data_IF_847426510786
#
_entry.id   IF_847426510786
#
_cell.length_a   1.000
_cell.length_b   1.000
_cell.length_c   1.000
_cell.angle_alpha   90.00
_cell.angle_beta   90.00
_cell.angle_gamma   90.00
#
_symmetry.space_group_name_H-M   'P 1'
#
loop_
_entity.id
_entity.type
_entity.pdbx_description
1 polymer ?
#
# COMPACT_ATOMS: atom_id res chain seq x y z
N UNK A 1 15.05 36.74 3.81
CA UNK A 1 15.28 35.90 2.91
C UNK A 1 16.42 34.11 3.60
N UNK A 2 15.94 33.17 3.24
CA UNK A 2 16.88 32.24 3.71
C UNK A 2 17.81 31.75 2.51
N UNK A 3 18.80 31.17 3.72
CA UNK A 3 20.34 31.50 2.67
C UNK A 3 20.13 29.92 2.13
N UNK A 4 21.50 29.90 1.20
CA UNK A 4 21.15 28.70 0.04
C UNK A 4 21.74 27.57 0.86
N UNK A 5 22.36 27.53 2.13
CA UNK A 5 22.60 26.21 2.84
C UNK A 5 21.15 25.98 3.74
N UNK A 6 20.39 26.30 3.95
CA UNK A 6 19.69 26.29 4.62
C UNK A 6 18.68 25.49 3.40
N UNK A 7 18.27 26.48 2.25
CA UNK A 7 17.36 25.37 1.33
C UNK A 7 17.43 24.39 1.43
N UNK A 8 18.95 24.08 1.46
CA UNK A 8 19.14 22.13 0.81
C UNK A 8 19.12 21.41 2.19
N UNK A 9 19.13 21.96 3.43
CA UNK A 9 18.71 21.17 4.69
C UNK A 9 17.06 21.05 4.82
N UNK A 10 16.29 22.15 4.68
CA UNK A 10 14.93 22.02 4.57
C UNK A 10 14.02 20.91 2.99
N UNK A 11 14.78 20.77 2.35
CA UNK A 11 14.41 20.17 1.57
C UNK A 11 15.06 18.63 1.82
N UNK A 12 16.20 18.29 2.16
CA UNK A 12 16.47 16.81 2.98
C UNK A 12 15.30 16.67 3.96
N UNK A 13 15.18 17.68 4.46
CA UNK A 13 13.96 17.41 5.40
C UNK A 13 13.13 16.87 5.03
N UNK A 14 12.46 17.60 4.26
CA UNK A 14 10.97 17.38 3.96
C UNK A 14 11.21 15.96 2.88
N UNK A 15 12.28 15.68 2.23
CA UNK A 15 12.83 14.24 1.63
C UNK A 15 12.64 13.47 2.46
N UNK A 16 13.13 13.48 3.49
CA UNK A 16 12.84 12.50 4.37
C UNK A 16 12.07 12.08 5.34
N UNK A 17 11.22 12.82 5.17
CA UNK A 17 9.58 13.22 5.88
C UNK A 17 8.84 12.47 4.71
N UNK A 18 9.09 12.82 3.62
CA UNK A 18 7.91 12.29 2.77
C UNK A 18 8.41 10.32 2.45
N UNK A 19 9.64 9.99 3.07
CA UNK A 19 10.09 8.76 2.77
C UNK A 19 9.15 8.28 3.83
N UNK A 20 8.88 9.21 5.28
CA UNK A 20 8.48 8.50 6.25
C UNK A 20 7.10 7.92 5.76
N UNK A 21 6.21 8.99 5.28
CA UNK A 21 4.77 8.72 4.56
C UNK A 21 4.78 7.60 4.25
N UNK A 22 3.79 6.65 4.61
CA UNK A 22 3.20 5.19 4.00
C UNK A 22 2.62 5.54 2.98
N UNK A 23 1.89 6.88 2.30
CA UNK A 23 1.22 6.85 0.89
C UNK A 23 1.96 7.39 -0.13
N UNK A 24 3.14 8.16 0.21
CA UNK A 24 4.20 8.39 -0.67
C UNK A 24 5.02 7.26 -1.06
N UNK A 25 5.16 6.09 0.31
CA UNK A 25 5.92 4.97 -0.16
C UNK A 25 5.14 4.31 -1.39
N UNK A 26 3.86 4.01 -0.82
CA UNK A 26 3.10 3.32 -1.64
C UNK A 26 2.75 3.62 -3.20
N UNK A 27 2.69 5.40 -3.56
CA UNK A 27 2.98 6.25 -4.50
C UNK A 27 4.29 5.66 -5.63
N UNK A 28 5.35 5.55 -4.90
CA UNK A 28 6.34 5.46 -5.34
C UNK A 28 6.82 4.13 -5.75
N UNK A 29 6.21 3.02 -5.01
CA UNK A 29 5.93 1.71 -5.29
C UNK A 29 5.46 1.32 -6.72
N UNK A 30 4.57 2.55 -6.66
CA UNK A 30 3.43 2.10 -8.05
C UNK A 30 4.15 2.63 -9.24
N UNK A 31 4.90 3.92 -9.14
CA UNK A 31 5.75 4.44 -10.00
C UNK A 31 6.90 3.11 -10.39
N UNK A 32 7.17 2.41 -9.76
CA UNK A 32 8.40 1.45 -9.81
C UNK A 32 7.59 -0.06 -10.51
N UNK A 33 6.20 -0.11 -10.20
CA UNK A 33 5.86 -1.20 -10.78
C UNK A 33 5.63 -0.82 -12.40
N UNK A 34 4.57 0.58 -12.68
CA UNK A 34 4.91 0.88 -13.79
C UNK A 34 6.22 0.95 -15.03
N UNK A 35 7.21 1.18 -14.18
CA UNK A 35 8.41 0.90 -14.79
C UNK A 35 9.08 -0.47 -14.90
N UNK A 36 8.40 -1.25 -14.85
CA UNK A 36 9.08 -2.60 -14.78
C UNK A 36 9.69 -3.07 -13.76
N UNK A 37 10.08 -2.41 -12.68
CA UNK A 37 11.21 -2.96 -11.93
C UNK A 37 10.50 -3.41 -10.84
N UNK A 38 10.32 -4.50 -10.90
CA UNK A 38 9.56 -5.67 -9.94
C UNK A 38 10.34 -5.67 -8.56
N UNK A 39 11.49 -5.90 -8.53
CA UNK A 39 12.07 -6.23 -7.05
C UNK A 39 12.29 -4.94 -6.61
N UNK A 40 12.89 -3.50 -7.09
CA UNK A 40 12.59 -2.31 -6.27
C UNK A 40 11.04 -2.07 -5.77
N UNK A 41 9.61 -2.29 -6.49
CA UNK A 41 8.38 -1.96 -6.72
C UNK A 41 8.05 -2.96 -4.75
N UNK A 42 8.85 -4.21 -5.15
CA UNK A 42 8.69 -5.34 -4.12
C UNK A 42 9.25 -4.64 -2.63
N UNK A 43 10.04 -4.26 -2.70
CA UNK A 43 10.57 -3.61 -1.53
C UNK A 43 10.23 -2.08 -0.81
N UNK A 44 9.54 -1.54 -2.04
CA UNK A 44 8.97 -0.13 -1.54
C UNK A 44 7.63 -0.61 -0.89
N UNK A 45 6.92 -1.85 -1.31
CA UNK A 45 5.75 -2.13 -1.15
C UNK A 45 5.85 -2.77 0.68
N UNK A 46 6.73 -3.90 0.71
CA UNK A 46 7.05 -3.90 2.04
C UNK A 46 7.30 -2.91 3.15
N UNK A 47 7.92 -2.13 2.06
CA UNK A 47 8.67 -0.86 3.46
C UNK A 47 6.94 -0.29 3.45
N UNK A 48 5.86 0.33 2.52
CA UNK A 48 4.78 0.93 2.85
C UNK A 48 3.92 0.12 4.14
N UNK A 49 4.28 -1.16 3.85
CA UNK A 49 3.09 -1.81 5.15
C UNK A 49 4.05 -1.57 6.20
N UNK A 50 5.20 -1.97 6.24
CA UNK A 50 5.93 -1.87 7.66
C UNK A 50 5.66 -0.62 8.33
N UNK A 51 5.84 0.69 7.36
CA UNK A 51 5.73 2.25 8.07
C UNK A 51 4.57 2.24 8.94
N UNK A 52 2.87 1.68 7.94
CA UNK A 52 1.82 1.55 9.09
C UNK A 52 1.13 0.77 8.40
N UNK A 53 1.16 -0.83 9.31
CA UNK A 53 0.31 -1.97 8.94
C UNK A 53 -1.15 -1.87 9.25
N UNK A 54 -1.47 -0.95 9.31
CA UNK A 54 -3.01 -0.53 9.97
C UNK A 54 -3.81 0.41 7.98
N UNK A 55 -3.25 0.23 7.33
CA UNK A 55 -3.57 0.56 6.26
C UNK A 55 -3.66 -0.36 5.18
N UNK A 56 -5.21 -0.67 5.23
CA UNK A 56 -5.59 -1.81 4.19
C UNK A 56 -5.01 -1.65 3.09
N UNK A 57 -5.41 -0.33 2.49
CA UNK A 57 -5.01 -0.47 0.75
C UNK A 57 -3.48 -0.65 0.56
N UNK A 58 -2.88 -0.22 1.49
CA UNK A 58 -1.68 -0.89 1.31
C UNK A 58 -1.07 -2.23 1.07
N UNK A 59 -1.69 -3.06 2.05
CA UNK A 59 -1.73 -4.71 1.90
C UNK A 59 -3.10 -5.34 0.33
N UNK A 60 -3.57 -4.64 0.42
CA UNK A 60 -4.62 -4.33 -1.28
C UNK A 60 -3.40 -5.01 -1.96
N UNK A 61 -2.79 -3.35 -2.22
CA UNK A 61 -1.71 -3.08 -3.46
C UNK A 61 -0.49 -4.37 -3.02
N UNK A 62 -0.12 -4.68 -2.41
CA UNK A 62 1.08 -5.94 -2.01
C UNK A 62 0.28 -6.70 -2.42
N UNK A 63 -0.51 -7.44 -2.36
CA UNK A 63 -1.29 -8.36 -2.78
C UNK A 63 -1.15 -8.58 -3.98
N UNK A 64 -1.91 -7.61 -4.72
CA UNK A 64 -2.00 -7.49 -6.11
C UNK A 64 -0.78 -7.73 -6.91
N UNK A 65 0.31 -6.86 -6.24
CA UNK A 65 1.40 -7.30 -6.76
C UNK A 65 2.12 -8.60 -6.97
N UNK A 66 1.92 -9.25 -5.63
CA UNK A 66 1.94 -10.63 -5.24
C UNK A 66 1.68 -11.25 -6.34
N UNK A 67 0.18 -11.19 -6.36
CA UNK A 67 -0.61 -11.95 -7.93
C UNK A 67 -0.02 -12.02 -8.82
N UNK A 68 0.60 -10.84 -9.36
CA UNK A 68 1.34 -10.93 -11.24
C UNK A 68 2.83 -11.35 -11.06
N UNK A 69 3.36 -10.85 -10.03
CA UNK A 69 4.73 -11.13 -9.94
C UNK A 69 5.63 -12.02 -9.02
N UNK A 70 4.30 -12.20 -7.87
CA UNK A 70 5.10 -13.24 -7.16
C UNK A 70 4.62 -14.55 -6.85
N UNK A 71 4.89 -15.35 -5.83
CA UNK A 71 4.45 -16.83 -5.50
C UNK A 71 4.17 -17.01 -5.05
N UNK A 72 2.60 -18.02 -4.90
CA UNK A 72 1.95 -18.27 -4.12
C UNK A 72 2.54 -18.61 -2.62
N UNK A 73 3.04 -19.01 -2.27
CA UNK A 73 4.19 -18.87 -0.73
C UNK A 73 3.92 -16.94 -0.68
N UNK A 74 4.23 -16.55 -1.29
CA UNK A 74 4.70 -15.05 -0.78
C UNK A 74 2.87 -13.88 -0.51
N UNK A 75 2.36 -14.70 -1.50
CA UNK A 75 0.82 -14.43 -1.64
C UNK A 75 0.32 -14.81 -0.32
N UNK A 76 0.22 -16.11 0.56
CA UNK A 76 -0.27 -16.38 1.40
C UNK A 76 0.27 -15.82 2.46
N UNK A 77 1.54 -15.62 2.42
CA UNK A 77 2.43 -14.61 3.44
C UNK A 77 1.77 -13.45 3.96
N UNK A 78 1.25 -12.77 2.59
CA UNK A 78 0.72 -11.51 2.71
C UNK A 78 -0.38 -11.41 3.53
N UNK A 79 -1.21 -12.43 3.33
CA UNK A 79 -2.58 -12.43 3.57
C UNK A 79 -2.52 -13.03 5.05
N UNK A 80 -1.55 -13.80 5.14
CA UNK A 80 -1.69 -14.44 6.86
C UNK A 80 -1.30 -12.68 7.62
N UNK A 81 0.00 -12.21 7.33
CA UNK A 81 -0.19 -11.29 7.85
C UNK A 81 -0.82 -9.77 7.92
N UNK A 82 -1.49 -9.60 6.74
CA UNK A 82 -2.87 -8.57 6.61
C UNK A 82 -3.61 -9.07 8.07
N UNK A 83 -4.07 -10.74 7.86
CA UNK A 83 -4.94 -10.88 8.83
C UNK A 83 -4.65 -10.95 10.02
N UNK A 84 -3.68 -11.43 10.55
CA UNK A 84 -2.77 -10.74 11.69
C UNK A 84 -2.39 -9.48 12.62
N UNK A 85 -2.76 -8.27 11.36
CA UNK A 85 -2.34 -6.99 11.49
C UNK A 85 -3.77 -6.33 11.63
N UNK A 86 -5.12 -6.62 11.59
CA UNK A 86 -6.53 -6.36 10.85
C UNK A 86 -6.60 -4.74 10.89
N UNK A 87 -6.32 -4.35 9.82
CA UNK A 87 -5.96 -3.08 9.43
C UNK A 87 -7.62 -2.09 9.25
N UNK A 88 -7.51 -0.96 9.68
CA UNK A 88 -8.62 -0.72 10.19
C UNK A 88 -9.07 0.80 9.07
N UNK A 89 -7.78 0.95 8.37
CA UNK A 89 -7.10 2.43 7.87
C UNK A 89 -7.18 2.33 6.34
N UNK A 90 -7.30 3.32 5.38
CA UNK A 90 -7.22 3.17 4.07
C UNK A 90 -8.95 3.66 3.27
N UNK A 91 -9.20 4.41 2.37
CA UNK A 91 -9.97 4.81 1.91
C UNK A 91 -10.45 4.13 1.41
N UNK A 92 -10.29 3.12 0.85
CA UNK A 92 -11.16 2.35 -0.39
C UNK A 92 -11.26 0.86 0.96
N UNK A 93 -10.74 0.32 1.90
CA UNK A 93 -10.30 -0.18 3.14
C UNK A 93 -11.87 0.09 3.88
N UNK A 94 -11.90 1.57 4.49
CA UNK A 94 -12.84 1.86 5.18
C UNK A 94 -14.23 2.04 4.60
N UNK A 95 -14.12 2.17 2.85
CA UNK A 95 -15.92 2.09 2.56
C UNK A 95 -16.31 0.76 2.11
N UNK A 96 -15.09 -0.15 1.94
CA UNK A 96 -15.53 -1.57 1.87
C UNK A 96 -16.04 -1.74 3.68
N UNK A 97 -14.85 -1.88 4.40
CA UNK A 97 -15.35 -2.69 5.75
C UNK A 97 -16.81 -2.05 6.27
N UNK A 98 -16.81 -0.85 6.61
CA UNK A 98 -18.38 -0.12 6.80
C UNK A 98 -19.70 -0.29 5.99
N UNK A 99 -19.48 -0.97 4.71
CA UNK A 99 -20.72 -1.42 4.08
C UNK A 99 -21.46 -2.24 5.05
N UNK A 100 -22.49 -2.21 5.34
CA UNK A 100 -23.72 -2.81 6.11
C UNK A 100 -23.25 -4.34 5.57
N UNK A 101 -23.23 -4.92 4.76
CA UNK A 101 -22.96 -5.78 4.01
C UNK A 101 -21.54 -6.73 4.31
N UNK A 102 -20.78 -6.41 4.86
CA UNK A 102 -19.18 -6.49 4.95
C UNK A 102 -19.27 -6.95 6.38
N UNK A 103 -19.96 -5.85 7.05
CA UNK A 103 -19.91 -5.72 8.92
C UNK A 103 -19.27 -7.55 9.81
N UNK A 104 -19.58 -8.32 9.33
CA UNK A 104 -19.25 -9.81 9.60
C UNK A 104 -18.23 -10.57 8.78
N UNK A 105 -17.56 -9.86 7.90
CA UNK A 105 -16.60 -10.24 6.90
C UNK A 105 -14.97 -10.60 7.75
N UNK A 106 -14.58 -11.63 7.25
CA UNK A 106 -13.14 -11.66 7.51
C UNK A 106 -12.37 -10.69 6.97
N UNK A 107 -10.88 -10.35 7.58
CA UNK A 107 -9.90 -9.22 6.91
C UNK A 107 -9.60 -9.69 5.38
N UNK A 108 -9.72 -11.62 5.62
CA UNK A 108 -9.42 -11.72 4.18
C UNK A 108 -10.59 -11.53 2.69
N UNK A 109 -11.48 -11.27 3.25
CA UNK A 109 -13.20 -11.07 2.09
C UNK A 109 -12.78 -9.65 1.70
N UNK A 110 -12.83 -9.06 2.80
CA UNK A 110 -12.62 -7.42 2.85
C UNK A 110 -11.55 -7.71 1.57
N UNK A 111 -10.28 -7.59 2.05
CA UNK A 111 -9.22 -7.59 1.22
C UNK A 111 -9.29 -7.67 -0.19
N UNK A 112 -10.15 -8.94 -0.77
CA UNK A 112 -10.54 -9.40 -1.64
C UNK A 112 -11.67 -8.55 -2.46
N UNK A 113 -12.05 -7.93 -1.67
CA UNK A 113 -13.23 -6.91 -2.29
C UNK A 113 -12.49 -5.54 -2.49
N UNK A 114 -11.52 -5.07 -1.55
CA UNK A 114 -10.29 -3.52 -1.87
C UNK A 114 -9.70 -4.00 -3.16
N UNK A 115 -9.33 -5.25 -3.58
CA UNK A 115 -8.78 -5.56 -4.62
C UNK A 115 -9.19 -5.78 -6.07
N UNK A 116 -10.37 -6.12 -6.03
CA UNK A 116 -11.53 -5.97 -7.07
C UNK A 116 -12.01 -4.32 -7.27
N UNK A 117 -12.29 -3.82 -5.84
CA UNK A 117 -12.15 -2.11 -6.30
C UNK A 117 -11.06 -1.45 -6.76
N UNK A 118 -9.85 -1.99 -6.42
CA UNK A 118 -8.59 -1.20 -6.78
C UNK A 118 -8.57 -1.49 -8.48
N UNK A 119 -9.08 -3.17 -8.79
CA UNK A 119 -8.74 -3.30 -10.06
C UNK A 119 -10.25 -2.78 -10.98
N UNK A 120 -10.56 -2.25 -10.53
CA UNK A 120 -11.93 -1.24 -11.30
C UNK A 120 -11.53 0.20 -11.66
N UNK A 121 -10.63 0.44 -11.03
CA UNK A 121 -10.29 1.99 -10.40
C UNK A 121 -9.13 2.11 -12.16
N UNK A 122 -8.29 1.20 -11.77
CA UNK A 122 -7.18 0.61 -13.17
C UNK A 122 -7.58 0.63 -14.30
N UNK A 123 -9.00 0.35 -14.51
CA UNK A 123 -9.41 -0.12 -16.22
C UNK A 123 -10.14 1.34 -16.23
N UNK A 124 -10.62 1.98 -15.35
CA UNK A 124 -11.29 3.64 -15.72
C UNK A 124 -10.78 4.64 -15.80
N UNK A 125 -9.66 4.48 -15.42
CA UNK A 125 -8.38 5.49 -16.10
C UNK A 125 -7.15 5.09 -17.14
#
# INVERSE_FOLDING_TARGET
>A
MATRSQRKTKSMDAMKKCFRDPHVTAAVAKLFWQDKKVEKARAWLKRAVTLNQDIGDHWALYYKFELQHGTEVRQKQILAKCVAHEPKRGEKWQAISKAVENAHQPTEVILNKVLIALSKEEKAT
#
